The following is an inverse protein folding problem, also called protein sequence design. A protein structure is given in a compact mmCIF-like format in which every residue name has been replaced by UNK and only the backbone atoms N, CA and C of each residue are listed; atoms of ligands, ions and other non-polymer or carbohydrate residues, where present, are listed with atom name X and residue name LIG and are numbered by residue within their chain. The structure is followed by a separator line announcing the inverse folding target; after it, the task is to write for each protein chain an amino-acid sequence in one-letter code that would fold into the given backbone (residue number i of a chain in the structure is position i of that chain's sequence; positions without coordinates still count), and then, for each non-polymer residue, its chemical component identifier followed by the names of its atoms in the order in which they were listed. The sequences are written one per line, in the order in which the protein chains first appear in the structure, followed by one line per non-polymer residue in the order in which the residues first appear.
data_IF_266953116570
#
_entry.id   IF_266953116570
#
_cell.length_a   1.000
_cell.length_b   1.000
_cell.length_c   1.000
_cell.angle_alpha   90.00
_cell.angle_beta   90.00
_cell.angle_gamma   90.00
#
_symmetry.space_group_name_H-M   'P 1'
#
loop_
_entity.id
_entity.type
_entity.pdbx_description
1 polymer ?
#
# COMPACT_ATOMS: atom_id res chain seq x y z
N UNK A 1 38.18 5.10 -3.69
CA UNK A 1 36.85 4.46 -2.78
C UNK A 1 36.22 2.86 -3.60
N UNK A 2 36.09 2.32 -2.41
CA UNK A 2 35.66 0.83 -2.50
C UNK A 2 34.53 0.67 -2.44
N UNK A 3 33.22 -0.18 -3.54
CA UNK A 3 32.16 -0.66 -2.79
C UNK A 3 32.09 -2.06 -2.92
N UNK A 4 31.20 -2.23 -1.72
CA UNK A 4 30.38 -3.56 -1.81
C UNK A 4 29.00 -3.81 -1.73
N UNK A 5 28.54 -5.39 -2.53
CA UNK A 5 27.42 -5.13 -2.70
C UNK A 5 26.73 -6.78 -2.26
N UNK A 6 25.37 -6.59 -1.50
CA UNK A 6 25.12 -8.06 -0.86
C UNK A 6 23.84 -8.18 -1.58
N UNK A 7 23.57 -9.31 -2.97
CA UNK A 7 22.45 -10.10 -3.03
C UNK A 7 21.18 -9.95 -1.67
N UNK A 8 20.17 -9.92 -1.29
CA UNK A 8 19.38 -10.18 -0.14
C UNK A 8 17.81 -11.01 -1.04
N UNK A 9 17.40 -12.09 -1.15
CA UNK A 9 16.74 -12.86 -1.72
C UNK A 9 15.77 -13.37 -0.79
N UNK A 10 14.39 -12.67 -0.87
CA UNK A 10 13.56 -12.82 0.02
C UNK A 10 12.13 -13.19 0.04
N UNK A 11 11.27 -13.96 0.39
CA UNK A 11 10.29 -14.69 0.56
C UNK A 11 9.56 -14.29 1.79
N UNK A 12 8.09 -14.11 1.26
CA UNK A 12 7.42 -13.32 2.06
C UNK A 12 6.11 -15.13 3.00
N UNK A 13 6.30 -15.18 3.97
CA UNK A 13 6.03 -16.45 4.21
C UNK A 13 4.41 -16.78 5.22
N UNK A 14 4.16 -15.31 5.73
CA UNK A 14 3.17 -15.03 6.04
C UNK A 14 3.40 -13.54 6.52
N UNK A 15 1.74 -12.93 6.95
CA UNK A 15 1.83 -11.49 6.88
C UNK A 15 2.55 -10.90 7.94
N UNK A 16 3.15 -9.57 7.69
CA UNK A 16 3.99 -9.21 8.57
C UNK A 16 3.82 -7.74 8.45
N UNK A 17 3.91 -6.92 9.96
CA UNK A 17 3.74 -5.37 9.71
C UNK A 17 5.14 -4.28 10.06
N UNK A 18 5.92 -5.10 10.56
CA UNK A 18 7.36 -4.07 10.77
C UNK A 18 8.52 -4.82 9.95
N UNK A 19 8.95 -3.99 8.98
CA UNK A 19 10.13 -3.93 8.01
C UNK A 19 11.38 -4.39 8.67
N UNK A 20 12.14 -5.26 8.49
CA UNK A 20 13.46 -6.19 8.47
C UNK A 20 14.11 -4.81 8.77
N UNK A 21 15.09 -5.01 9.49
CA UNK A 21 15.86 -4.41 10.30
C UNK A 21 17.43 -4.91 9.61
N UNK A 22 18.24 -3.84 8.99
CA UNK A 22 19.70 -4.35 7.94
C UNK A 22 20.85 -3.49 9.73
N UNK A 23 21.04 -5.02 10.22
CA UNK A 23 22.56 -3.95 10.91
C UNK A 23 24.03 -4.59 10.40
N UNK A 24 24.82 -3.41 9.84
CA UNK A 24 25.90 -3.62 9.50
C UNK A 24 26.91 -2.70 10.72
N UNK A 25 28.07 -3.79 10.96
CA UNK A 25 28.78 -3.67 12.17
C UNK A 25 30.00 -3.67 11.27
N UNK A 26 31.27 -2.73 11.60
CA UNK A 26 32.24 -2.17 10.67
C UNK A 26 33.71 -2.38 12.31
N UNK A 27 34.95 -2.11 11.67
CA UNK A 27 35.44 -1.19 12.48
C UNK A 27 36.45 0.09 11.59
N UNK A 28 36.12 0.81 12.57
CA UNK A 28 36.89 2.31 11.66
C UNK A 28 37.55 2.92 13.25
N UNK A 29 38.62 2.59 12.85
CA UNK A 29 39.22 2.99 14.71
C UNK A 29 38.68 2.64 16.15
N UNK A 30 37.21 2.51 16.31
CA UNK A 30 36.54 1.31 17.11
C UNK A 30 35.35 0.92 16.01
N UNK A 31 34.66 -0.13 17.08
CA UNK A 31 33.44 -0.92 16.77
C UNK A 31 32.47 0.54 16.23
N UNK A 32 32.05 0.06 14.99
CA UNK A 32 30.87 0.98 14.67
C UNK A 32 29.77 0.12 14.46
N UNK A 33 28.71 0.33 14.72
CA UNK A 33 27.30 0.47 14.16
C UNK A 33 26.18 0.44 13.77
N UNK A 34 25.31 0.40 12.51
CA UNK A 34 24.55 1.29 11.43
C UNK A 34 23.13 0.43 11.93
N UNK A 35 22.08 0.65 12.10
CA UNK A 35 20.71 0.22 11.90
C UNK A 35 19.51 0.54 11.01
N UNK A 36 19.31 0.02 9.96
CA UNK A 36 18.43 0.74 9.27
C UNK A 36 16.95 0.00 8.86
N UNK A 37 16.14 0.27 9.20
CA UNK A 37 14.46 -0.42 8.69
C UNK A 37 15.08 -0.82 7.13
N UNK A 38 15.28 -1.81 6.33
CA UNK A 38 15.21 -2.07 4.99
C UNK A 38 13.72 -1.56 4.79
N UNK A 39 13.65 -1.01 3.54
CA UNK A 39 11.99 -0.86 2.93
C UNK A 39 11.03 -1.58 2.05
N UNK A 40 11.19 -3.10 3.12
CA UNK A 40 10.29 -4.04 2.73
C UNK A 40 9.29 -3.92 3.23
N UNK A 41 8.36 -3.73 2.93
CA UNK A 41 6.50 -3.90 3.37
C UNK A 41 5.80 -4.90 2.51
N UNK A 42 4.63 -5.48 3.38
CA UNK A 42 4.00 -6.46 2.65
C UNK A 42 3.45 -6.18 1.17
N UNK A 43 2.91 -4.86 0.38
CA UNK A 43 3.19 -4.24 -0.77
C UNK A 43 4.27 -5.01 -1.45
N UNK A 44 5.24 -5.25 -0.94
CA UNK A 44 6.46 -5.54 -2.22
C UNK A 44 6.17 -7.15 -2.17
N UNK A 45 5.26 -7.69 -2.01
CA UNK A 45 5.00 -9.22 -2.31
C UNK A 45 3.33 -9.29 -2.81
N UNK A 46 2.67 -8.24 -3.05
CA UNK A 46 1.40 -8.02 -3.96
C UNK A 46 1.70 -8.17 -5.52
N UNK A 47 1.22 -8.86 -6.34
CA UNK A 47 1.09 -9.24 -7.71
C UNK A 47 -0.30 -7.80 -8.28
N UNK A 48 0.08 -7.44 -9.56
CA UNK A 48 -1.17 -6.14 -9.82
C UNK A 48 -2.01 -7.13 -10.70
N UNK A 49 -3.34 -6.77 -10.11
CA UNK A 49 -4.81 -7.57 -10.88
C UNK A 49 -5.44 -6.84 -11.39
N UNK A 50 -5.52 -6.81 -13.12
CA UNK A 50 -6.68 -6.26 -13.85
C UNK A 50 -7.97 -6.61 -14.21
N UNK A 51 -9.20 -6.15 -13.68
CA UNK A 51 -10.50 -6.03 -13.15
C UNK A 51 -11.27 -5.68 -14.24
N UNK A 52 -12.38 -5.77 -14.62
CA UNK A 52 -12.97 -5.18 -15.28
C UNK A 52 -13.95 -4.99 -14.07
N UNK A 53 -14.97 -3.69 -14.12
CA UNK A 53 -15.90 -3.51 -13.34
C UNK A 53 -16.94 -3.88 -12.55
N UNK A 54 -17.82 -4.88 -13.19
CA UNK A 54 -18.49 -5.98 -12.94
C UNK A 54 -17.85 -7.26 -11.76
N UNK A 55 -17.10 -7.57 -12.35
CA UNK A 55 -15.84 -8.61 -11.05
C UNK A 55 -15.45 -8.08 -10.27
N UNK A 56 -14.71 -6.39 -10.53
CA UNK A 56 -14.73 -5.51 -9.25
C UNK A 56 -15.21 -5.28 -8.01
N UNK A 57 -16.54 -5.02 -8.57
CA UNK A 57 -17.89 -4.83 -7.54
C UNK A 57 -18.72 -6.02 -6.91
N UNK A 58 -18.23 -7.10 -7.65
CA UNK A 58 -18.63 -8.11 -7.05
C UNK A 58 -17.86 -8.82 -6.15
N UNK A 59 -16.46 -8.94 -6.28
CA UNK A 59 -15.75 -9.64 -5.48
C UNK A 59 -15.48 -8.26 -4.15
N UNK A 60 -15.90 -6.93 -4.35
CA UNK A 60 -16.08 -6.16 -3.14
C UNK A 60 -17.02 -6.62 -2.77
N UNK A 61 -18.33 -6.90 -2.76
CA UNK A 61 -19.36 -7.29 -2.27
C UNK A 61 -19.15 -8.56 -1.34
N UNK A 62 -18.74 -9.24 -2.43
CA UNK A 62 -18.29 -11.23 -1.45
C UNK A 62 -17.44 -10.62 -0.38
N UNK A 63 -16.11 -9.59 -0.49
CA UNK A 63 -15.41 -9.76 1.26
C UNK A 63 -16.27 -9.16 1.99
N UNK A 64 -17.51 -7.82 1.87
CA UNK A 64 -18.05 -7.77 2.79
C UNK A 64 -18.00 -6.64 3.59
N UNK A 65 -17.75 -6.49 4.90
CA UNK A 65 -17.66 -5.12 5.81
C UNK A 65 -16.51 -5.72 6.63
N UNK A 66 -16.32 -4.96 7.81
CA UNK A 66 -15.49 -5.27 9.03
C UNK A 66 -15.58 -6.42 9.42
N UNK A 67 -14.95 -7.36 9.11
CA UNK A 67 -13.18 -6.99 10.15
C UNK A 67 -12.17 -7.21 8.97
N UNK A 68 -13.18 -7.80 7.33
CA UNK A 68 -12.28 -7.78 6.27
C UNK A 68 -12.37 -5.94 5.54
N UNK A 69 -13.11 -4.86 5.86
CA UNK A 69 -12.96 -3.53 5.77
C UNK A 69 -12.07 -2.89 6.77
N UNK A 70 -11.15 -2.19 6.06
CA UNK A 70 -10.44 -1.50 6.63
C UNK A 70 -10.55 0.15 6.21
N UNK A 71 -10.93 1.34 6.86
CA UNK A 71 -10.83 2.59 6.44
C UNK A 71 -10.71 3.53 7.33
N UNK A 72 -10.15 4.82 6.61
CA UNK A 72 -9.79 5.86 6.89
C UNK A 72 -10.61 7.07 6.46
N UNK A 73 -10.91 8.30 6.67
CA UNK A 73 -10.82 9.93 6.32
C UNK A 73 -9.21 10.39 6.92
N UNK A 74 -8.72 11.11 6.12
CA UNK A 74 -7.68 11.60 6.22
C UNK A 74 -7.65 13.12 5.34
N UNK A 75 -6.23 13.77 6.38
CA UNK A 75 -6.58 15.26 4.77
C UNK A 75 -5.06 14.75 3.79
N UNK A 76 -5.26 15.06 2.70
CA UNK A 76 -4.47 15.22 1.25
C UNK A 76 -4.33 16.52 1.06
N UNK A 77 -3.27 16.34 0.31
CA UNK A 77 -2.54 17.79 -0.71
C UNK A 77 -3.44 17.68 -1.93
N UNK A 78 -3.66 18.74 -2.42
CA UNK A 78 -4.29 19.02 -3.80
C UNK A 78 -2.99 19.35 -4.41
N UNK A 79 -3.13 19.17 -6.28
CA UNK A 79 -1.87 19.70 -6.88
C UNK A 79 -1.66 21.54 -6.47
N UNK A 80 -0.46 22.18 -7.45
CA UNK A 80 -0.39 23.37 -7.32
C UNK A 80 -1.67 23.86 -7.80
N UNK A 81 -2.58 23.51 -8.90
CA UNK A 81 -3.22 24.08 -9.73
C UNK A 81 -4.84 24.17 -8.68
N UNK A 82 -4.88 23.75 -7.09
CA UNK A 82 -5.92 23.57 -6.54
C UNK A 82 -6.44 22.32 -7.13
N UNK A 83 -6.03 21.15 -7.98
CA UNK A 83 -6.95 20.11 -8.06
C UNK A 83 -6.53 19.02 -7.24
N UNK A 84 -7.55 17.69 -7.37
CA UNK A 84 -7.17 16.36 -7.27
C UNK A 84 -5.68 15.97 -7.56
N UNK A 85 -5.12 15.04 -7.40
CA UNK A 85 -3.88 14.94 -8.14
C UNK A 85 -3.90 13.47 -8.33
N UNK A 86 -4.76 12.75 -9.00
CA UNK A 86 -5.14 11.62 -9.58
C UNK A 86 -3.71 11.10 -10.11
N UNK A 87 -2.94 11.71 -11.15
CA UNK A 87 -1.77 11.21 -11.69
C UNK A 87 -0.69 10.72 -9.89
N UNK A 88 -0.71 11.77 -8.92
CA UNK A 88 0.04 11.27 -7.81
C UNK A 88 -0.72 10.19 -7.42
N UNK A 89 -1.92 9.98 -7.14
CA UNK A 89 -2.54 8.36 -6.15
C UNK A 89 -2.43 7.34 -7.45
N UNK A 90 -2.21 7.52 -8.54
CA UNK A 90 -2.09 6.57 -9.09
C UNK A 90 -0.41 6.18 -8.86
N UNK A 91 0.23 7.01 -9.31
CA UNK A 91 1.70 6.92 -8.96
C UNK A 91 1.95 6.05 -7.10
N UNK A 92 1.21 6.47 -6.64
CA UNK A 92 1.23 5.37 -5.26
C UNK A 92 0.99 4.37 -5.19
N UNK A 93 -0.61 3.98 -5.40
CA UNK A 93 -0.82 2.78 -5.45
C UNK A 93 0.37 1.82 -6.31
N UNK A 94 0.71 2.15 -7.80
CA UNK A 94 1.22 1.60 -8.66
C UNK A 94 2.56 1.17 -8.18
N UNK A 95 3.09 2.14 -7.28
CA UNK A 95 4.35 1.90 -6.49
C UNK A 95 4.39 1.45 -5.04
N UNK A 96 2.93 1.06 -4.94
CA UNK A 96 2.43 -0.40 -4.01
C UNK A 96 2.47 -1.77 -4.64
N UNK A 97 2.59 -2.01 -6.09
CA UNK A 97 2.25 -3.07 -6.60
C UNK A 97 1.10 -3.15 -7.12
N UNK A 98 -0.13 -2.21 -6.65
CA UNK A 98 -1.67 -2.50 -7.33
C UNK A 98 -1.86 -1.65 -8.28
N UNK A 99 -2.78 -2.52 -9.07
CA UNK A 99 -3.23 -2.24 -9.90
C UNK A 99 -4.56 -1.01 -10.27
N UNK A 100 -3.90 -0.12 -11.05
CA UNK A 100 -4.86 0.81 -10.77
C UNK A 100 -6.40 0.56 -12.23
N UNK A 101 -7.29 0.31 -11.31
CA UNK A 101 -8.31 -0.08 -12.49
C UNK A 101 -9.55 1.01 -13.18
N UNK A 102 -8.77 1.72 -14.34
CA UNK A 102 -9.54 2.66 -15.07
C UNK A 102 -11.38 2.72 -15.55
N UNK A 103 -12.01 3.73 -15.05
CA UNK A 103 -13.17 3.56 -15.55
C UNK A 103 -14.41 2.30 -14.46
N UNK A 104 -13.57 2.03 -13.24
CA UNK A 104 -14.51 0.95 -12.59
C UNK A 104 -15.27 2.42 -11.51
N UNK A 105 -14.85 3.02 -11.01
CA UNK A 105 -15.46 4.53 -10.24
C UNK A 105 -16.08 5.02 -11.38
N UNK A 106 -17.56 5.35 -11.16
CA UNK A 106 -18.20 6.22 -12.01
C UNK A 106 -17.69 7.84 -11.78
N UNK A 107 -16.94 7.90 -10.66
CA UNK A 107 -16.32 8.90 -10.16
C UNK A 107 -15.10 9.13 -10.43
N UNK A 108 -14.24 9.88 -11.80
CA UNK A 108 -12.69 10.19 -12.29
C UNK A 108 -12.05 10.17 -11.27
N UNK A 109 -12.64 11.50 -10.46
CA UNK A 109 -11.33 11.79 -9.25
C UNK A 109 -11.64 10.37 -8.10
N UNK A 110 -12.12 9.27 -8.21
CA UNK A 110 -12.08 8.39 -7.56
C UNK A 110 -10.83 7.06 -8.19
N UNK A 111 -9.87 6.76 -7.19
CA UNK A 111 -9.05 5.24 -7.49
C UNK A 111 -9.50 4.61 -6.84
N UNK A 112 -9.50 3.40 -7.92
CA UNK A 112 -10.06 2.05 -7.58
C UNK A 112 -8.40 1.31 -7.86
N UNK A 113 -8.27 -0.08 -6.75
CA UNK A 113 -7.14 -0.79 -7.53
C UNK A 113 -7.38 -2.23 -6.89
N UNK A 114 -6.15 -3.21 -7.78
CA UNK A 114 -6.82 -4.22 -7.00
C UNK A 114 -5.15 -5.11 -7.23
N UNK A 115 -5.52 -5.98 -6.76
CA UNK A 115 -3.95 -6.89 -6.71
C UNK A 115 -4.27 -8.31 -5.64
N UNK A 116 -2.81 -9.23 -5.43
CA UNK A 116 -3.13 -10.16 -4.57
C UNK A 116 -1.83 -10.51 -4.26
N UNK A 117 -1.75 -10.37 -2.50
CA UNK A 117 -0.81 -10.69 -1.82
C UNK A 117 -0.58 -12.60 -1.53
N UNK A 118 0.66 -12.57 -1.96
CA UNK A 118 1.25 -13.84 -2.20
C UNK A 118 2.45 -14.36 -0.84
N UNK A 119 1.90 -15.42 0.00
CA UNK A 119 2.23 -15.65 0.95
C UNK A 119 2.65 -17.20 1.26
N UNK A 120 3.55 -17.74 1.43
CA UNK A 120 4.18 -19.18 0.83
C UNK A 120 3.63 -19.96 1.64
N UNK A 121 3.15 -19.55 2.93
CA UNK A 121 2.35 -20.57 4.27
C UNK A 121 1.06 -19.87 4.51
N UNK A 122 0.71 -18.62 4.28
CA UNK A 122 -0.74 -18.00 4.68
C UNK A 122 -1.35 -17.72 3.06
N UNK A 123 -1.09 -18.38 2.23
CA UNK A 123 -1.35 -18.38 0.25
C UNK A 123 -1.68 -17.08 0.33
N UNK A 124 -2.95 -17.40 -0.71
CA UNK A 124 -2.98 -15.92 -1.40
C UNK A 124 -4.31 -14.78 -0.40
N UNK A 125 -4.04 -13.60 -0.77
CA UNK A 125 -5.01 -12.48 -0.22
C UNK A 125 -5.28 -11.61 -1.33
N UNK A 126 -6.78 -11.85 -1.65
CA UNK A 126 -6.86 -10.52 -2.58
C UNK A 126 -7.15 -9.20 -1.99
N UNK A 127 -6.89 -8.18 -2.74
CA UNK A 127 -6.64 -6.64 -2.02
C UNK A 127 -7.23 -6.47 -3.06
N UNK A 128 -8.50 -5.36 -2.58
CA UNK A 128 -9.46 -4.42 -3.38
C UNK A 128 -9.15 -3.24 -2.84
N UNK A 129 -9.11 -1.93 -3.08
CA UNK A 129 -9.07 -0.93 -3.21
C UNK A 129 -10.02 0.50 -3.19
N UNK A 130 -10.37 1.46 -2.80
CA UNK A 130 -11.24 2.60 -3.75
C UNK A 130 -11.03 3.78 -2.17
N UNK A 131 -10.28 4.81 -3.28
CA UNK A 131 -10.07 5.94 -2.81
C UNK A 131 -11.05 7.27 -3.12
N UNK A 132 -11.40 8.07 -2.34
CA UNK A 132 -12.25 8.72 -2.82
C UNK A 132 -12.04 10.24 -2.34
N UNK A 133 -11.35 10.88 -2.80
CA UNK A 133 -10.74 12.61 -2.44
C UNK A 133 -12.44 13.61 -3.01
N UNK A 134 -12.29 14.02 -1.66
CA UNK A 134 -13.52 15.20 -1.77
C UNK A 134 -12.42 16.67 -1.77
N UNK A 135 -12.45 17.17 -2.98
CA UNK A 135 -11.53 18.42 -3.18
C UNK A 135 -12.34 19.69 -1.83
N UNK A 136 -13.38 19.85 -1.96
CA UNK A 136 -13.69 21.33 -1.01
C UNK A 136 -13.51 20.86 0.34
N UNK A 137 -13.93 19.71 0.67
CA UNK A 137 -13.42 19.09 2.21
C UNK A 137 -12.10 19.28 2.72
N UNK A 138 -11.16 18.81 1.05
CA UNK A 138 -9.99 18.77 1.46
C UNK A 138 -9.59 17.60 2.27
N UNK A 139 -10.33 16.36 2.17
CA UNK A 139 -10.03 15.29 2.80
C UNK A 139 -10.56 13.96 2.13
N UNK A 140 -9.82 12.69 2.27
CA UNK A 140 -10.25 11.56 1.26
C UNK A 140 -10.67 10.44 2.15
N UNK A 141 -11.15 9.68 1.64
CA UNK A 141 -11.60 8.44 2.08
C UNK A 141 -10.66 7.26 1.62
N UNK A 142 -9.99 6.40 1.97
CA UNK A 142 -9.24 4.86 1.89
C UNK A 142 -10.16 4.00 2.48
N UNK A 143 -10.57 3.43 1.23
CA UNK A 143 -11.34 1.89 2.34
C UNK A 143 -10.60 0.99 1.32
N UNK A 144 -10.32 0.16 2.08
CA UNK A 144 -9.35 -1.43 1.84
C UNK A 144 -10.16 -2.57 2.15
N UNK A 145 -10.61 -3.10 1.43
CA UNK A 145 -11.32 -4.53 1.41
C UNK A 145 -10.19 -5.76 0.98
N UNK A 146 -9.90 -6.82 2.11
CA UNK A 146 -9.13 -8.06 1.64
C UNK A 146 -9.95 -9.27 2.32
N UNK A 147 -9.53 -10.37 1.61
CA UNK A 147 -10.03 -11.89 2.06
C UNK A 147 -9.28 -12.15 3.62
N UNK A 148 -8.40 -10.93 4.21
CA UNK A 148 -7.89 -11.33 5.27
C UNK A 148 -8.08 -9.48 6.06
N UNK A 149 -8.37 -9.83 7.64
CA UNK A 149 -8.40 -8.79 8.08
C UNK A 149 -7.51 -8.19 8.91
N UNK A 150 -6.24 -8.50 8.83
CA UNK A 150 -4.86 -7.97 9.57
C UNK A 150 -3.98 -7.68 8.03
N UNK A 151 -4.18 -8.06 6.82
CA UNK A 151 -3.90 -7.91 5.74
C UNK A 151 -4.83 -6.27 5.29
N UNK A 152 -6.04 -6.42 5.82
CA UNK A 152 -7.11 -5.04 5.33
C UNK A 152 -6.19 -3.51 6.03
N UNK A 153 -6.13 -4.13 7.35
CA UNK A 153 -5.47 -3.42 8.29
C UNK A 153 -3.95 -2.56 7.81
N UNK A 154 -3.21 -3.15 7.54
CA UNK A 154 -1.74 -3.61 7.21
C UNK A 154 -1.35 -2.50 5.70
N UNK A 155 -2.39 -2.69 5.10
CA UNK A 155 -2.77 -2.24 3.80
C UNK A 155 -2.85 -0.44 3.94
N UNK A 156 -3.80 -0.20 4.62
CA UNK A 156 -4.20 0.79 5.09
C UNK A 156 -3.06 1.44 5.11
N UNK A 157 -2.87 0.91 6.51
CA UNK A 157 -1.61 1.82 7.17
C UNK A 157 -0.04 2.15 5.98
N UNK A 158 -0.05 0.90 5.30
CA UNK A 158 1.15 1.32 4.81
C UNK A 158 0.73 2.71 3.21
N UNK A 159 -0.51 2.42 2.80
CA UNK A 159 -0.87 3.53 1.92
C UNK A 159 -0.73 5.05 2.40
N UNK A 160 -1.43 4.80 3.66
CA UNK A 160 -1.93 6.11 4.65
C UNK A 160 -0.53 7.15 4.72
N UNK A 161 0.65 5.74 4.94
CA UNK A 161 1.84 6.86 5.55
C UNK A 161 2.17 7.58 4.01
N UNK A 162 1.89 7.31 2.66
CA UNK A 162 2.53 8.14 1.76
C UNK A 162 1.31 9.17 1.16
N UNK A 163 -0.08 8.99 1.48
CA UNK A 163 -1.11 9.17 1.03
C UNK A 163 -1.05 10.62 2.02
N UNK A 164 -1.76 10.35 3.35
CA UNK A 164 -1.74 11.01 4.20
C UNK A 164 -0.93 12.58 4.38
N UNK A 165 -1.03 13.44 4.69
CA UNK A 165 -0.31 14.39 5.01
C UNK A 165 0.01 15.03 6.92
N UNK A 166 -0.94 13.70 7.28
CA UNK A 166 -0.80 14.18 9.16
C UNK A 166 -0.29 12.67 9.89
N UNK A 167 -0.29 11.90 8.78
CA UNK A 167 0.45 10.56 9.31
C UNK A 167 1.36 10.09 9.29
N UNK A 168 2.18 9.59 10.93
CA UNK A 168 3.71 9.21 10.45
C UNK A 168 4.53 8.51 9.70
N UNK A 169 5.57 8.81 9.43
CA UNK A 169 6.47 7.48 8.14
C UNK A 169 6.37 6.43 9.12
N UNK A 170 6.86 5.07 8.18
CA UNK A 170 6.46 3.77 8.64
C UNK A 170 7.63 3.44 9.93
#
# INVERSE_FOLDING_TARGET
MTQAQTLVLMECKDLFTQPPILEVSYLAGSLQEIRLRLPVLMTKFVEPVQLGATDFFERWRQIGGPPREAQKIFSFRLSPAGEVDVTRQRRILEGARLQVLDGVDANPNNSVAAGVLHMANAGKVGCLLRLEPNKDAKLARLTVRTTNDLASAEMLRVLLAVLAVDQGKL
#
